data_IF_556326462211
#
_entry.id   IF_556326462211
#
_cell.length_a   1.000
_cell.length_b   1.000
_cell.length_c   1.000
_cell.angle_alpha   90.00
_cell.angle_beta   90.00
_cell.angle_gamma   90.00
#
_symmetry.space_group_name_H-M   'P 1'
#
loop_
_entity.id
_entity.type
_entity.pdbx_description
1 polymer ?
#
# COMPACT_ATOMS: atom_id res chain seq x y z
N UNK A 1 -15.10 -8.32 22.80
CA UNK A 1 -15.12 -8.80 22.63
C UNK A 1 -15.06 -8.42 21.95
N UNK A 2 -15.27 -8.57 21.36
CA UNK A 2 -15.49 -8.66 20.96
C UNK A 2 -15.61 -8.07 20.24
N UNK A 3 -15.39 -7.73 20.00
CA UNK A 3 -15.74 -7.26 19.31
C UNK A 3 -15.23 -7.37 18.54
N UNK A 4 -14.60 -7.11 18.21
CA UNK A 4 -14.35 -7.32 17.41
C UNK A 4 -14.50 -7.93 17.18
N UNK A 5 -14.43 -8.01 16.87
CA UNK A 5 -14.70 -8.54 16.05
C UNK A 5 -15.22 -8.72 15.51
N UNK A 6 -15.70 -8.06 15.08
CA UNK A 6 -15.99 -8.66 14.51
C UNK A 6 -16.13 -7.78 13.48
N UNK A 7 -15.87 -6.83 13.36
CA UNK A 7 -15.90 -6.13 12.68
C UNK A 7 -15.14 -6.43 12.09
N UNK A 8 -14.39 -6.96 12.57
CA UNK A 8 -13.71 -7.33 12.07
C UNK A 8 -14.18 -7.96 11.17
N UNK A 9 -14.49 -8.48 10.47
CA UNK A 9 -14.59 -9.49 9.38
C UNK A 9 -14.55 -9.41 8.39
N UNK A 10 -14.84 -8.28 8.30
CA UNK A 10 -14.82 -7.47 6.95
C UNK A 10 -13.23 -7.07 6.65
N UNK A 11 -12.89 -6.43 6.11
CA UNK A 11 -11.63 -5.88 5.69
C UNK A 11 -10.44 -6.08 7.21
N UNK A 12 -9.83 -6.31 7.06
CA UNK A 12 -8.26 -6.45 7.62
C UNK A 12 -8.67 -4.92 8.35
N UNK A 13 -8.61 -4.59 9.50
CA UNK A 13 -8.37 -3.01 10.35
C UNK A 13 -7.27 -2.82 10.05
N UNK A 14 -6.60 -1.55 9.33
CA UNK A 14 -5.52 -1.12 9.54
C UNK A 14 -4.24 -0.88 10.86
N UNK A 15 -5.76 -0.82 11.65
CA UNK A 15 -5.35 -0.76 13.42
C UNK A 15 -4.17 -1.77 13.69
N UNK A 16 -4.68 -3.03 13.02
CA UNK A 16 -3.91 -4.30 13.02
C UNK A 16 -2.60 -4.29 12.61
N UNK A 17 -1.98 -3.83 11.85
CA UNK A 17 -0.92 -3.52 10.55
C UNK A 17 0.24 -2.94 11.29
N UNK A 18 1.47 -3.20 10.97
CA UNK A 18 2.50 -2.29 11.42
C UNK A 18 2.43 -1.12 11.90
N UNK A 19 3.38 -1.38 12.63
CA UNK A 19 3.53 0.74 13.11
C UNK A 19 3.75 0.91 12.27
N UNK A 20 5.01 0.97 11.19
CA UNK A 20 5.37 1.61 9.90
C UNK A 20 4.12 2.29 9.23
N UNK A 21 3.34 1.65 9.28
CA UNK A 21 2.06 1.74 8.22
C UNK A 21 2.01 3.44 8.76
N UNK A 22 2.24 4.06 9.76
CA UNK A 22 2.07 5.41 9.64
C UNK A 22 2.65 6.22 9.77
N UNK A 23 4.12 5.71 8.84
CA UNK A 23 5.27 6.65 8.41
C UNK A 23 4.56 7.32 7.31
N UNK A 24 5.26 8.19 6.91
CA UNK A 24 5.21 9.35 5.83
C UNK A 24 5.49 8.32 4.70
N UNK A 25 4.82 8.63 3.50
CA UNK A 25 5.01 8.31 2.30
C UNK A 25 6.71 9.22 1.72
N UNK A 26 7.24 8.59 0.78
CA UNK A 26 8.31 8.70 0.10
C UNK A 26 8.32 8.08 -1.67
N UNK A 27 8.22 8.93 -2.10
CA UNK A 27 8.03 8.32 -3.64
C UNK A 27 9.51 8.24 -4.31
N UNK A 28 9.81 7.38 -4.70
CA UNK A 28 11.14 7.03 -5.33
C UNK A 28 10.97 7.54 -6.72
N UNK A 29 12.12 7.77 -7.06
CA UNK A 29 12.46 8.56 -8.85
C UNK A 29 11.77 7.52 -9.63
N UNK A 30 11.87 6.31 -9.45
CA UNK A 30 11.28 4.77 -10.91
C UNK A 30 10.25 5.38 -10.47
N UNK A 31 9.84 5.43 -9.38
CA UNK A 31 8.25 5.49 -9.29
C UNK A 31 7.51 6.82 -9.94
N UNK A 32 8.19 7.40 -9.92
CA UNK A 32 7.39 8.98 -10.13
C UNK A 32 7.98 9.17 -12.15
N UNK A 33 8.47 8.01 -12.68
CA UNK A 33 8.52 7.83 -14.35
C UNK A 33 7.12 7.19 -14.31
N UNK A 34 7.40 5.83 -13.48
CA UNK A 34 5.60 5.03 -13.75
C UNK A 34 4.32 5.52 -13.60
N UNK A 35 4.29 6.72 -12.85
CA UNK A 35 3.06 6.99 -12.19
C UNK A 35 2.83 8.12 -13.91
N UNK A 36 3.29 8.56 -14.42
CA UNK A 36 3.35 9.14 -16.18
C UNK A 36 2.73 7.80 -16.88
N UNK A 37 3.43 7.08 -16.91
CA UNK A 37 3.25 6.17 -17.70
C UNK A 37 1.88 5.21 -17.21
N UNK A 38 1.56 5.08 -16.18
CA UNK A 38 0.48 4.20 -15.47
C UNK A 38 -0.64 5.08 -14.73
N UNK A 39 -0.93 6.44 -15.31
CA UNK A 39 -1.69 7.46 -15.20
C UNK A 39 -2.36 7.60 -13.86
N UNK A 40 -1.25 7.40 -13.04
CA UNK A 40 -1.72 8.07 -11.43
C UNK A 40 -1.35 9.30 -10.86
N UNK A 41 -1.92 9.77 -9.87
CA UNK A 41 -0.88 10.82 -9.45
C UNK A 41 -0.32 10.16 -7.71
N UNK A 42 0.64 11.91 -7.26
CA UNK A 42 0.69 11.27 -6.01
C UNK A 42 -0.88 11.62 -4.87
N UNK A 43 -2.15 12.02 -5.34
CA UNK A 43 -3.15 12.13 -4.63
C UNK A 43 -3.58 10.57 -4.55
N UNK A 44 -3.57 10.15 -5.91
CA UNK A 44 -4.49 8.50 -6.52
C UNK A 44 -3.52 7.85 -5.16
N UNK A 45 -2.30 7.58 -5.13
CA UNK A 45 -1.34 6.74 -4.39
C UNK A 45 -1.58 7.11 -3.48
N UNK A 46 -1.89 8.39 -2.68
CA UNK A 46 -2.57 8.28 -0.74
C UNK A 46 -4.54 7.60 -0.59
N UNK A 47 -4.81 8.36 -1.55
CA UNK A 47 -5.85 7.01 -2.07
C UNK A 47 -5.74 5.65 -2.14
N UNK A 48 -5.04 5.04 -2.37
CA UNK A 48 -5.12 3.78 -2.84
C UNK A 48 -4.53 3.25 -0.94
N UNK A 49 -3.77 3.84 -0.77
CA UNK A 49 -2.94 3.51 0.86
C UNK A 49 -3.95 3.59 1.79
N UNK A 50 -4.85 4.82 2.03
CA UNK A 50 -6.09 4.53 2.73
C UNK A 50 -7.73 3.73 2.69
N UNK A 51 -7.22 2.83 1.22
CA UNK A 51 -7.81 2.00 0.82
C UNK A 51 -7.84 0.69 0.84
N UNK A 52 -6.63 0.53 1.61
CA UNK A 52 -5.46 -0.84 1.40
C UNK A 52 -6.52 -1.79 1.87
N UNK A 53 -6.56 -2.72 1.88
CA UNK A 53 -7.28 -4.12 2.60
C UNK A 53 -6.61 -5.25 2.70
N UNK A 54 -5.02 -5.42 2.09
CA UNK A 54 -4.32 -6.39 2.36
C UNK A 54 -3.19 -6.46 2.31
N UNK A 55 -1.92 -6.62 3.21
CA UNK A 55 -0.34 -7.02 3.09
C UNK A 55 0.16 -7.82 3.68
N UNK A 56 1.10 -7.90 2.11
CA UNK A 56 1.95 -9.48 2.67
C UNK A 56 3.35 -9.23 2.15
N UNK A 57 4.32 -9.99 2.46
CA UNK A 57 5.49 -9.59 2.20
C UNK A 57 5.47 -9.97 0.96
N UNK A 58 6.78 -8.69 0.49
CA UNK A 58 7.20 -8.88 -0.82
C UNK A 58 8.04 -9.97 -1.50
N UNK A 59 8.26 -10.09 -2.43
CA UNK A 59 9.33 -11.29 -2.83
C UNK A 59 10.73 -10.66 -2.68
N UNK A 60 11.05 -9.82 -1.69
CA UNK A 60 12.40 -9.23 -1.35
C UNK A 60 12.52 -8.67 -0.04
N UNK A 61 13.17 -9.46 1.02
CA UNK A 61 13.90 -9.18 2.03
C UNK A 61 13.28 -7.63 2.43
N UNK A 62 12.49 -6.95 2.82
CA UNK A 62 12.02 -5.60 3.76
C UNK A 62 11.13 -4.58 2.61
N UNK A 63 10.44 -5.50 1.89
CA UNK A 63 9.83 -5.79 0.68
C UNK A 63 8.27 -5.87 1.43
N UNK A 64 7.23 -5.17 0.98
CA UNK A 64 5.95 -5.44 1.14
C UNK A 64 4.60 -5.13 0.21
N UNK A 65 3.81 -5.88 -0.19
CA UNK A 65 3.08 -5.53 -1.11
C UNK A 65 1.98 -5.38 -0.47
N UNK A 66 1.18 -4.36 -0.78
CA UNK A 66 0.21 -4.03 -0.68
C UNK A 66 -1.50 -3.97 -1.32
N UNK A 67 -2.37 -4.87 -1.03
CA UNK A 67 -3.55 -4.93 -1.91
C UNK A 67 -4.44 -3.64 -1.75
N UNK A 68 -5.06 -2.97 -2.98
CA UNK A 68 -5.90 -2.33 -2.98
C UNK A 68 -6.47 -2.09 -4.38
N UNK A 69 -7.51 -0.94 -3.67
CA UNK A 69 -8.47 -0.60 -5.46
C UNK A 69 -8.60 0.80 -5.33
N UNK A 70 -8.80 0.80 -6.90
CA UNK A 70 -8.20 2.44 -6.86
C UNK A 70 -9.54 2.47 -8.58
N UNK A 71 -10.68 3.56 -8.23
CA UNK A 71 -11.47 3.92 -9.49
C UNK A 71 -11.98 2.31 -9.40
N UNK A 72 -12.20 1.40 -9.26
CA UNK A 72 -12.91 0.41 -9.41
C UNK A 72 -12.35 -1.22 -9.36
N UNK A 73 -10.91 -0.93 -9.85
CA UNK A 73 -9.84 -1.70 -10.25
C UNK A 73 -8.91 -2.23 -8.92
N UNK A 74 -8.58 -3.63 -8.96
CA UNK A 74 -7.50 -3.92 -8.03
C UNK A 74 -5.97 -3.40 -8.36
N UNK A 75 -5.47 -3.06 -7.60
CA UNK A 75 -4.12 -2.75 -7.35
C UNK A 75 -3.24 -2.81 -6.61
N UNK A 76 -1.78 -3.54 -6.56
CA UNK A 76 -0.66 -3.56 -5.76
C UNK A 76 0.43 -2.43 -5.48
N UNK A 77 0.67 -2.09 -4.65
CA UNK A 77 1.22 -1.39 -4.26
C UNK A 77 2.49 -1.64 -3.53
N UNK A 78 3.96 -1.64 -3.95
CA UNK A 78 5.23 -2.38 -3.71
C UNK A 78 6.07 -0.96 -2.49
N UNK A 79 5.93 -1.24 -0.99
CA UNK A 79 6.55 -0.48 -0.58
C UNK A 79 7.53 -1.06 -0.04
N UNK A 80 8.70 0.04 0.82
CA UNK A 80 9.83 -0.57 1.95
C UNK A 80 10.13 0.55 2.67
N UNK A 81 9.57 0.01 4.02
CA UNK A 81 9.62 1.12 5.50
C UNK A 81 11.17 1.04 6.16
N UNK A 82 11.53 2.29 6.29
CA UNK A 82 12.55 2.63 6.22
C UNK A 82 12.36 3.18 7.82
N UNK A 83 12.92 2.61 8.78
CA UNK A 83 12.69 2.96 10.32
C UNK A 83 13.38 3.69 10.62
N UNK A 84 14.71 3.83 10.24
CA UNK A 84 15.39 4.82 10.66
C UNK A 84 14.84 6.53 10.66
N UNK A 85 14.53 6.54 9.20
CA UNK A 85 13.98 7.53 8.57
C UNK A 85 12.62 7.98 8.99
N UNK A 86 11.82 6.91 9.54
CA UNK A 86 10.25 6.66 9.39
C UNK A 86 9.66 7.32 8.23
N UNK A 87 9.99 6.85 7.48
CA UNK A 87 9.33 6.54 5.97
C UNK A 87 9.14 5.71 5.26
N UNK A 88 7.30 5.32 4.14
CA UNK A 88 7.74 4.27 3.97
C UNK A 88 8.01 5.04 1.99
N UNK A 89 8.54 3.92 1.85
CA UNK A 89 9.67 4.57 0.40
C UNK A 89 8.70 3.78 -0.79
N UNK A 90 7.84 4.18 -1.33
CA UNK A 90 7.03 3.12 -2.36
C UNK A 90 7.87 2.55 -3.42
N UNK A 91 7.90 1.86 -3.94
CA UNK A 91 8.85 1.56 -4.70
C UNK A 91 8.58 1.31 -6.77
N UNK A 92 6.73 1.07 -6.33
CA UNK A 92 6.17 1.11 -7.50
C UNK A 92 3.95 0.59 -7.23
N UNK A 93 3.34 1.04 -7.86
CA UNK A 93 2.46 0.32 -7.75
C UNK A 93 1.54 0.20 -9.52
N UNK A 94 1.18 -0.71 -9.84
CA UNK A 94 0.26 -0.97 -10.74
C UNK A 94 -1.07 -1.61 -10.51
N UNK A 95 -1.84 -1.62 -11.61
CA UNK A 95 -2.75 -2.47 -11.46
C UNK A 95 -2.67 -3.74 -12.01
N UNK A 96 -3.54 -4.79 -10.96
CA UNK A 96 -3.39 -6.22 -11.07
C UNK A 96 -4.26 -6.31 -12.42
N UNK A 97 -3.96 -7.51 -12.87
CA UNK A 97 -4.57 -7.14 -14.19
C UNK A 97 -4.80 -8.93 -13.87
N UNK A 98 -6.37 -9.28 -14.69
CA UNK A 98 -6.44 -10.22 -14.62
C UNK A 98 -5.94 -11.56 -15.58
N UNK A 99 -6.43 -12.39 -15.17
CA UNK A 99 -5.49 -13.68 -15.91
C UNK A 99 -6.33 -14.69 -17.08
#
# INVERSE_FOLDING_TARGET
MSWQTIEEGLSMPQSNWPAWWNFELELCAHLQDRMVDRGFSEADLRLMMEDADGLRVGSRVGRWVIATTHLGDAWEVVVEPDEVDQVIIVITAYKETPS
#
